data_IF_171374434353
#
_entry.id   IF_171374434353
#
_cell.length_a   1.000
_cell.length_b   1.000
_cell.length_c   1.000
_cell.angle_alpha   90.00
_cell.angle_beta   90.00
_cell.angle_gamma   90.00
#
_symmetry.space_group_name_H-M   'P 1'
#
loop_
_entity.id
_entity.type
_entity.pdbx_description
1 polymer ?
#
# COMPACT_ATOMS: atom_id res chain seq x y z
N UNK A 1 -5.59 -80.17 -9.04
CA UNK A 1 -4.94 -80.74 -8.07
C UNK A 1 -4.28 -79.77 -6.88
N UNK A 2 -4.95 -80.47 -5.65
CA UNK A 2 -4.46 -79.58 -4.63
C UNK A 2 -4.62 -78.20 -3.93
N UNK A 3 -5.68 -77.88 -3.17
CA UNK A 3 -5.39 -76.52 -2.16
C UNK A 3 -4.62 -77.70 -0.87
N UNK A 4 -3.47 -77.09 -0.16
CA UNK A 4 -4.83 -76.58 1.31
C UNK A 4 -4.34 -75.57 1.73
N UNK A 5 -5.04 -74.85 2.51
CA UNK A 5 -5.07 -74.88 4.10
C UNK A 5 -4.98 -73.42 4.91
N UNK A 6 -6.31 -73.13 5.19
CA UNK A 6 -6.05 -71.64 6.49
C UNK A 6 -4.97 -71.39 7.12
N UNK A 7 -4.30 -70.73 7.70
CA UNK A 7 -3.71 -70.33 9.09
C UNK A 7 -4.80 -68.96 9.43
N UNK A 8 -5.33 -69.41 11.04
CA UNK A 8 -6.09 -67.84 11.39
C UNK A 8 -4.78 -67.65 12.30
N UNK A 9 -4.80 -66.08 12.19
CA UNK A 9 -3.73 -65.28 13.07
C UNK A 9 -4.71 -64.07 13.80
N UNK A 10 -4.93 -64.23 15.15
CA UNK A 10 -5.84 -63.18 15.76
C UNK A 10 -5.10 -62.49 15.80
N UNK A 11 -5.03 -60.98 15.58
CA UNK A 11 -4.74 -59.67 15.70
C UNK A 11 -5.05 -59.04 16.96
N UNK A 12 -4.36 -58.44 17.64
CA UNK A 12 -4.66 -58.05 18.80
C UNK A 12 -5.14 -56.31 18.23
N UNK A 13 -5.87 -55.76 18.50
CA UNK A 13 -6.22 -54.30 18.69
C UNK A 13 -4.73 -53.37 19.65
N UNK A 14 -4.41 -52.50 18.64
CA UNK A 14 -3.54 -51.82 19.61
C UNK A 14 -4.00 -50.37 19.35
N UNK A 15 -4.76 -49.93 20.60
CA UNK A 15 -5.56 -48.11 20.66
C UNK A 15 -4.42 -47.60 20.11
N UNK A 16 -4.03 -47.24 19.00
CA UNK A 16 -3.15 -46.06 18.91
C UNK A 16 -3.62 -44.44 19.44
N UNK A 17 -3.02 -44.04 20.16
CA UNK A 17 -3.68 -42.60 21.27
C UNK A 17 -3.42 -41.56 20.27
N UNK A 18 -4.28 -40.78 19.13
CA UNK A 18 -3.74 -40.01 18.19
C UNK A 18 -3.92 -39.25 19.50
N UNK A 19 -2.43 -38.15 19.80
CA UNK A 19 -2.16 -36.58 20.18
C UNK A 19 -2.62 -35.69 19.29
N UNK A 20 -3.70 -35.09 19.28
CA UNK A 20 -3.75 -33.75 18.72
C UNK A 20 -2.59 -32.93 18.76
N UNK A 21 -1.44 -32.60 17.95
CA UNK A 21 -1.02 -31.72 17.98
C UNK A 21 -1.62 -30.55 17.62
N UNK A 22 -1.92 -29.73 18.58
CA UNK A 22 -2.32 -28.38 18.29
C UNK A 22 -1.41 -27.47 17.48
N UNK A 23 -0.96 -27.07 16.28
CA UNK A 23 -0.43 -26.74 15.93
C UNK A 23 -0.53 -24.96 16.18
N UNK A 24 0.00 -24.52 17.04
CA UNK A 24 0.28 -23.61 17.29
C UNK A 24 1.14 -22.95 15.94
N UNK A 25 0.02 -21.54 15.49
CA UNK A 25 0.78 -20.81 14.45
C UNK A 25 1.44 -19.83 14.93
N UNK A 26 3.20 -20.36 14.92
CA UNK A 26 3.88 -19.19 15.77
C UNK A 26 4.14 -18.18 14.36
N UNK A 27 4.12 -16.63 15.03
CA UNK A 27 4.67 -15.83 14.22
C UNK A 27 6.13 -16.49 14.14
N UNK A 28 6.27 -16.39 12.69
CA UNK A 28 7.61 -17.07 12.27
C UNK A 28 8.52 -15.84 12.85
N UNK A 29 9.59 -16.06 13.96
CA UNK A 29 10.49 -15.94 14.07
C UNK A 29 11.79 -15.15 13.30
N UNK A 30 12.47 -13.98 13.52
CA UNK A 30 13.45 -13.38 12.41
C UNK A 30 14.38 -14.39 12.24
N UNK A 31 14.76 -14.86 11.36
CA UNK A 31 15.78 -15.29 10.80
C UNK A 31 16.94 -14.76 11.83
N UNK A 32 17.96 -15.70 12.50
CA UNK A 32 19.27 -15.29 13.59
C UNK A 32 20.62 -15.50 12.17
N UNK A 33 20.92 -13.85 12.46
CA UNK A 33 21.50 -12.78 11.74
C UNK A 33 22.84 -12.89 12.75
N UNK A 34 24.10 -13.02 11.91
CA UNK A 34 25.69 -13.29 12.63
C UNK A 34 25.75 -11.76 12.59
N UNK A 35 26.22 -11.27 13.71
CA UNK A 35 26.52 -10.09 14.03
C UNK A 35 27.63 -9.62 13.14
N UNK A 36 28.82 -10.55 13.55
CA UNK A 36 30.19 -10.65 12.53
C UNK A 36 30.16 -10.52 10.94
N UNK A 37 29.32 -11.40 10.14
CA UNK A 37 28.95 -11.48 9.02
C UNK A 37 28.21 -10.13 8.53
N UNK A 38 27.46 -9.65 9.33
CA UNK A 38 27.25 -8.18 9.03
C UNK A 38 28.13 -7.52 8.95
N UNK A 39 28.71 -7.08 10.02
CA UNK A 39 30.40 -5.89 9.71
C UNK A 39 30.95 -6.21 9.06
N UNK A 40 31.27 -7.61 8.41
CA UNK A 40 32.02 -7.64 7.47
C UNK A 40 31.59 -7.12 6.16
N UNK A 41 30.42 -7.76 6.25
CA UNK A 41 29.25 -7.37 5.01
C UNK A 41 29.41 -5.54 4.98
N UNK A 42 29.24 -4.95 5.72
CA UNK A 42 29.52 -3.67 6.07
C UNK A 42 30.72 -3.06 5.23
N UNK A 43 31.59 -3.46 6.11
CA UNK A 43 33.20 -3.48 5.49
C UNK A 43 33.57 -3.60 3.73
N UNK A 44 32.71 -4.51 3.14
CA UNK A 44 32.65 -4.61 1.96
C UNK A 44 31.95 -3.93 0.80
N UNK A 45 30.68 -3.32 1.59
CA UNK A 45 30.05 -2.19 1.01
C UNK A 45 30.79 -0.70 0.78
N UNK A 46 31.41 -0.38 1.87
CA UNK A 46 32.30 0.51 1.69
C UNK A 46 33.15 0.83 0.51
N UNK A 47 33.90 -0.13 0.36
CA UNK A 47 34.49 -0.21 -0.86
C UNK A 47 34.06 -0.13 -2.22
N UNK A 48 32.69 -0.87 -2.14
CA UNK A 48 31.97 -1.64 -3.63
C UNK A 48 31.74 -0.17 -4.26
N UNK A 49 31.38 -0.67 -5.57
CA UNK A 49 31.15 0.82 -6.49
C UNK A 49 29.37 1.85 -6.68
N UNK A 50 28.60 1.11 -5.65
CA UNK A 50 27.36 1.33 -5.26
C UNK A 50 27.82 2.54 -4.53
N UNK A 51 28.37 2.67 -3.43
CA UNK A 51 28.90 3.70 -2.86
C UNK A 51 29.78 4.72 -3.20
N UNK A 52 30.27 4.65 -4.02
CA UNK A 52 30.78 5.67 -4.88
C UNK A 52 31.49 7.35 -4.34
N UNK A 53 29.61 7.24 -4.03
CA UNK A 53 29.11 8.75 -4.47
C UNK A 53 28.96 9.08 -2.51
N UNK A 54 29.36 8.51 -1.73
CA UNK A 54 28.95 8.72 -0.25
C UNK A 54 30.72 8.10 0.19
N UNK A 55 31.36 9.27 1.16
CA UNK A 55 33.12 9.48 1.61
C UNK A 55 32.63 8.46 2.68
N UNK A 56 34.14 8.12 2.69
CA UNK A 56 34.73 7.17 3.62
C UNK A 56 34.34 7.63 5.28
N UNK A 57 34.04 9.17 5.65
CA UNK A 57 33.75 9.51 6.68
C UNK A 57 32.26 9.52 6.72
N UNK A 58 31.85 10.07 6.25
CA UNK A 58 30.20 9.50 6.03
C UNK A 58 29.99 7.94 6.08
N UNK A 59 30.37 7.43 5.63
CA UNK A 59 30.14 5.66 5.75
C UNK A 59 30.21 5.44 6.86
N UNK A 60 31.37 5.68 7.37
CA UNK A 60 31.31 5.35 9.22
C UNK A 60 31.01 5.75 10.10
N UNK A 61 31.07 7.29 9.84
CA UNK A 61 29.88 8.30 10.62
C UNK A 61 28.18 7.58 11.44
N UNK A 62 27.87 7.13 9.98
CA UNK A 62 26.42 6.96 10.09
C UNK A 62 26.31 5.03 9.93
N UNK A 63 27.39 4.37 10.07
CA UNK A 63 27.26 2.92 10.35
C UNK A 63 27.95 2.12 11.56
N UNK A 64 28.32 3.16 11.92
CA UNK A 64 29.32 3.04 13.68
C UNK A 64 28.54 2.32 14.81
N UNK A 65 28.41 1.43 14.71
CA UNK A 65 28.12 0.43 16.32
C UNK A 65 26.35 0.05 15.24
N UNK A 66 25.71 0.25 13.79
CA UNK A 66 25.09 -0.40 13.48
C UNK A 66 24.88 -2.21 14.23
N UNK A 67 23.75 -2.09 14.29
CA UNK A 67 23.21 -3.62 14.32
C UNK A 67 21.94 -4.29 13.69
N UNK A 68 21.98 -4.87 13.02
CA UNK A 68 21.28 -5.61 11.88
C UNK A 68 19.74 -5.50 12.44
N UNK A 69 18.78 -5.35 11.74
CA UNK A 69 17.59 -5.91 12.43
C UNK A 69 16.62 -7.21 11.32
N UNK A 70 16.58 -8.41 12.33
CA UNK A 70 16.40 -9.33 11.26
C UNK A 70 14.82 -9.15 11.12
N UNK A 71 14.12 -8.40 11.57
CA UNK A 71 12.72 -8.67 11.43
C UNK A 71 12.27 -7.86 10.06
N UNK A 72 12.94 -7.18 9.54
CA UNK A 72 12.64 -6.33 8.30
C UNK A 72 12.85 -7.80 7.28
N UNK A 73 13.68 -8.71 8.07
CA UNK A 73 13.91 -9.84 6.74
C UNK A 73 12.56 -10.82 6.12
N UNK A 74 11.46 -11.09 7.52
CA UNK A 74 10.33 -11.35 7.68
C UNK A 74 9.42 -10.45 6.76
N UNK A 75 9.72 -9.59 6.91
CA UNK A 75 8.60 -8.93 5.97
C UNK A 75 8.67 -8.55 4.63
N UNK A 76 10.06 -8.89 3.80
CA UNK A 76 9.78 -9.44 2.71
C UNK A 76 9.10 -10.04 1.78
N UNK A 77 8.27 -10.57 1.97
CA UNK A 77 7.41 -11.34 1.43
C UNK A 77 6.25 -11.32 2.48
N UNK A 78 5.63 -9.74 2.50
CA UNK A 78 4.61 -9.61 2.95
C UNK A 78 4.08 -8.39 2.30
N UNK A 79 3.41 -8.18 1.36
CA UNK A 79 2.61 -6.74 0.78
C UNK A 79 1.39 -6.96 0.23
N UNK A 80 0.60 -6.20 1.04
CA UNK A 80 -1.17 -6.32 1.45
C UNK A 80 -1.46 -6.24 0.04
N UNK A 81 -0.91 -5.13 -0.49
CA UNK A 81 -1.88 -4.05 -1.81
C UNK A 81 -2.01 -5.31 -2.79
N UNK A 82 -0.97 -6.65 -3.02
CA UNK A 82 -1.18 -7.53 -3.95
C UNK A 82 -2.19 -8.60 -3.37
N UNK A 83 -1.71 -8.73 -2.12
CA UNK A 83 -3.29 -9.90 -1.30
C UNK A 83 -4.93 -9.43 -0.84
N UNK A 84 -5.36 -8.19 -0.52
CA UNK A 84 -6.46 -7.50 0.28
C UNK A 84 -7.16 -7.58 -1.10
N UNK A 85 -8.60 -7.75 -0.93
CA UNK A 85 -9.76 -7.42 -2.61
C UNK A 85 -9.49 -5.77 -2.35
N UNK A 86 -9.70 -5.46 -3.43
CA UNK A 86 -9.47 -3.70 -4.14
C UNK A 86 -10.86 -3.53 -3.49
N UNK A 87 -11.81 -3.86 -2.94
CA UNK A 87 -12.60 -3.33 -2.12
C UNK A 87 -12.79 -3.14 -0.27
N UNK A 88 -11.82 -3.67 0.17
CA UNK A 88 -11.19 -4.09 1.26
C UNK A 88 -9.66 -3.16 1.42
N UNK A 89 -8.92 -3.30 0.52
CA UNK A 89 -7.96 -1.92 0.34
C UNK A 89 -8.31 -0.20 -0.08
N UNK A 90 -9.40 -0.38 -0.56
CA UNK A 90 -10.52 1.24 -0.88
C UNK A 90 -10.65 1.07 0.63
N UNK A 91 -11.56 0.47 1.14
CA UNK A 91 -12.17 0.70 2.45
C UNK A 91 -11.17 1.64 3.28
N UNK A 92 -9.95 1.09 3.51
CA UNK A 92 -8.83 1.75 4.22
C UNK A 92 -8.49 2.75 4.26
N UNK A 93 -8.45 3.18 3.17
CA UNK A 93 -8.03 3.81 2.19
C UNK A 93 -8.53 5.40 2.04
N UNK A 94 -9.20 5.13 1.64
CA UNK A 94 -10.89 6.12 1.44
C UNK A 94 -11.62 5.96 1.86
N UNK A 95 -11.60 6.94 3.40
CA UNK A 95 -12.61 6.96 4.32
C UNK A 95 -13.40 8.61 4.36
N UNK A 96 -14.67 8.23 5.12
CA UNK A 96 -14.91 9.66 5.38
C UNK A 96 -13.97 10.64 6.52
N UNK A 97 -13.15 10.18 7.32
CA UNK A 97 -12.34 11.16 8.05
C UNK A 97 -11.32 11.17 7.40
N UNK A 98 -10.49 10.24 6.19
CA UNK A 98 -9.71 10.60 5.43
C UNK A 98 -9.78 11.92 4.40
N UNK A 99 -11.05 11.74 4.12
CA UNK A 99 -11.92 13.03 2.96
C UNK A 99 -11.52 14.05 3.49
N UNK A 100 -12.36 13.82 4.90
CA UNK A 100 -12.13 15.02 6.07
C UNK A 100 -11.09 15.84 6.12
N UNK A 101 -9.41 15.26 6.46
CA UNK A 101 -8.36 15.61 6.25
C UNK A 101 -8.13 16.26 5.27
N UNK A 102 -7.98 15.78 4.32
CA UNK A 102 -7.87 16.04 2.93
C UNK A 102 -8.13 17.34 2.71
N UNK A 103 -9.61 17.61 2.73
CA UNK A 103 -10.64 18.79 2.43
C UNK A 103 -9.44 19.81 3.56
N UNK A 104 -9.08 19.47 4.76
CA UNK A 104 -8.37 20.54 5.48
C UNK A 104 -7.13 20.68 4.91
N UNK A 105 -6.32 19.72 4.91
CA UNK A 105 -5.29 19.97 4.18
C UNK A 105 -5.05 20.69 2.96
N UNK A 106 -5.98 20.31 2.27
CA UNK A 106 -5.78 21.28 0.85
C UNK A 106 -5.93 22.57 1.15
N UNK A 107 -7.41 23.06 1.89
CA UNK A 107 -7.37 24.62 2.52
C UNK A 107 -6.66 24.88 3.44
N UNK A 108 -5.86 24.59 4.31
CA UNK A 108 -4.22 24.96 4.54
C UNK A 108 -3.47 25.12 3.92
N UNK A 109 -3.43 23.91 2.63
CA UNK A 109 -1.94 25.03 1.97
C UNK A 109 -2.50 24.84 0.54
N UNK A 110 -3.42 25.38 0.39
CA UNK A 110 -4.03 26.30 -0.90
C UNK A 110 -3.18 26.89 -1.40
N UNK A 111 -2.47 28.20 -1.05
CA UNK A 111 -1.65 29.10 -2.15
C UNK A 111 -0.51 28.35 -2.04
N UNK A 112 0.39 27.04 -1.26
CA UNK A 112 1.28 26.50 -1.26
C UNK A 112 0.90 25.90 -2.59
N UNK A 113 -0.27 24.55 -2.58
CA UNK A 113 -0.33 23.44 -3.80
C UNK A 113 -0.68 24.71 -5.41
N UNK A 114 -1.35 25.82 -5.10
CA UNK A 114 -1.61 26.51 -6.41
C UNK A 114 -0.49 27.06 -6.97
N UNK A 115 0.93 26.98 -6.07
CA UNK A 115 2.04 27.46 -6.58
C UNK A 115 3.19 26.57 -7.31
N UNK A 116 2.61 25.16 -6.76
CA UNK A 116 3.01 24.10 -7.42
C UNK A 116 2.83 23.47 -8.12
N UNK A 117 1.43 23.54 -8.68
CA UNK A 117 0.35 23.64 -9.83
C UNK A 117 1.11 24.27 -11.09
N UNK A 118 1.22 25.82 -10.49
CA UNK A 118 1.80 26.91 -11.81
C UNK A 118 3.07 26.03 -12.44
N UNK A 119 4.31 25.24 -11.43
CA UNK A 119 5.29 25.16 -12.38
C UNK A 119 5.34 23.66 -12.27
N UNK A 120 4.70 22.73 -12.05
CA UNK A 120 4.82 21.20 -12.65
C UNK A 120 3.81 21.35 -13.33
N UNK A 121 2.21 21.79 -13.07
CA UNK A 121 1.55 21.25 -13.75
C UNK A 121 0.15 20.29 -13.18
N UNK A 122 1.03 19.72 -11.98
CA UNK A 122 0.18 18.89 -11.51
C UNK A 122 -1.24 19.23 -10.51
N UNK A 123 -2.35 18.52 -11.10
CA UNK A 123 -3.37 19.46 -10.21
C UNK A 123 -3.32 19.04 -8.52
N UNK A 124 -3.75 20.26 -7.71
CA UNK A 124 -3.40 20.35 -6.58
C UNK A 124 -4.16 19.03 -5.74
N UNK A 125 -5.49 18.71 -5.88
CA UNK A 125 -6.52 17.80 -5.51
C UNK A 125 -5.19 15.94 -5.29
N UNK A 126 -4.98 16.54 -6.70
CA UNK A 126 -3.87 15.04 -6.45
C UNK A 126 -2.84 14.76 -5.92
N UNK A 127 -2.20 15.97 -6.00
CA UNK A 127 -0.96 16.10 -4.80
C UNK A 127 -1.08 15.23 -3.42
N UNK A 128 -2.70 16.05 -2.77
CA UNK A 128 -2.95 15.87 -1.55
C UNK A 128 -3.42 14.40 -1.64
N UNK A 129 -3.95 13.66 -2.67
CA UNK A 129 -4.47 12.62 -2.80
C UNK A 129 -3.09 11.40 -2.37
N UNK A 130 -2.09 11.74 -3.45
CA UNK A 130 -0.94 10.98 -3.38
C UNK A 130 -0.65 11.81 -1.29
N UNK A 131 -0.72 12.65 -0.92
CA UNK A 131 -0.11 13.08 0.78
C UNK A 131 -0.78 12.00 1.96
N UNK A 132 -2.17 11.91 1.42
CA UNK A 132 -3.04 11.35 2.50
C UNK A 132 -3.04 9.70 2.50
N UNK A 133 -3.31 9.05 1.26
CA UNK A 133 -2.79 7.50 0.91
C UNK A 133 -1.00 7.45 1.63
N UNK A 134 -0.24 7.84 1.19
CA UNK A 134 1.04 7.88 1.46
C UNK A 134 1.48 7.68 3.20
N UNK A 135 1.40 9.09 3.60
CA UNK A 135 1.53 9.04 4.94
C UNK A 135 0.47 9.97 6.12
N UNK A 136 -0.73 9.72 5.37
CA UNK A 136 -2.18 9.84 6.15
C UNK A 136 -1.44 11.74 6.36
N UNK A 137 -1.27 12.46 5.71
CA UNK A 137 -0.86 13.86 5.77
C UNK A 137 0.07 13.99 6.51
N UNK A 138 1.54 13.39 6.20
CA UNK A 138 2.01 13.43 7.29
C UNK A 138 2.30 12.86 8.64
N UNK A 139 0.63 12.20 9.52
CA UNK A 139 0.92 11.63 10.46
C UNK A 139 1.46 10.44 10.59
N UNK A 140 1.83 9.67 9.10
CA UNK A 140 2.57 8.11 9.30
C UNK A 140 3.47 7.94 8.87
N UNK A 141 4.82 8.01 9.52
CA UNK A 141 5.98 8.65 8.58
C UNK A 141 6.43 6.66 8.50
N UNK A 142 5.97 6.29 9.63
CA UNK A 142 6.79 4.85 9.81
C UNK A 142 7.81 5.37 10.97
N UNK A 143 8.57 4.11 11.66
CA UNK A 143 9.05 4.67 12.91
C UNK A 143 10.52 3.17 12.95
N UNK A 144 10.97 3.25 11.88
CA UNK A 144 12.20 2.13 11.21
C UNK A 144 13.38 3.05 11.13
N UNK A 145 14.53 3.05 11.79
CA UNK A 145 15.63 3.56 11.32
C UNK A 145 15.96 3.21 9.95
N UNK A 146 16.49 4.13 8.84
CA UNK A 146 16.10 3.83 7.87
C UNK A 146 17.59 2.95 7.14
N UNK A 147 18.31 3.42 7.86
CA UNK A 147 20.10 2.62 7.47
C UNK A 147 20.33 1.97 8.24
N UNK A 148 19.45 1.29 9.26
CA UNK A 148 19.92 0.32 10.08
C UNK A 148 18.59 -1.51 8.68
N UNK A 149 17.73 -0.40 8.78
CA UNK A 149 16.82 -1.18 7.83
C UNK A 149 17.61 -1.74 6.85
N UNK A 150 18.46 -0.54 5.75
CA UNK A 150 18.71 -0.64 4.45
C UNK A 150 19.93 -1.24 4.74
N UNK A 151 20.50 -1.33 5.47
CA UNK A 151 22.28 -2.35 6.26
C UNK A 151 21.76 -3.50 6.17
N UNK A 152 20.73 -4.06 7.09
CA UNK A 152 20.53 -5.46 6.98
C UNK A 152 20.08 -5.81 5.69
N UNK A 153 19.25 -5.76 5.29
CA UNK A 153 18.32 -5.77 3.29
C UNK A 153 19.79 -5.92 2.65
N UNK A 154 20.71 -5.57 2.64
CA UNK A 154 21.51 -4.90 1.76
C UNK A 154 22.78 -6.06 2.04
N UNK A 155 22.66 -6.44 3.19
CA UNK A 155 23.52 -8.20 3.62
C UNK A 155 23.06 -9.19 3.42
N UNK A 156 21.64 -8.98 3.43
CA UNK A 156 20.67 -10.48 4.08
C UNK A 156 19.55 -10.21 3.40
N UNK A 157 18.70 -11.51 3.50
CA UNK A 157 17.56 -11.64 2.42
C UNK A 157 18.36 -11.51 0.54
N UNK A 158 16.70 -11.29 0.03
CA UNK A 158 16.40 -10.93 -1.36
C UNK A 158 16.94 -10.24 -2.23
N UNK A 159 17.28 -9.62 -3.32
CA UNK A 159 17.20 -8.75 -3.65
C UNK A 159 18.01 -7.32 -3.03
N UNK A 160 19.15 -7.59 -2.85
CA UNK A 160 20.75 -6.90 -1.98
C UNK A 160 21.06 -6.51 -3.01
N UNK A 161 21.16 -6.42 -4.12
CA UNK A 161 21.76 -5.40 -5.29
C UNK A 161 20.59 -4.44 -5.34
N UNK A 162 19.16 -4.21 -5.05
CA UNK A 162 18.25 -2.79 -4.84
C UNK A 162 18.59 -2.75 -3.98
N UNK A 163 18.91 -3.03 -2.72
CA UNK A 163 18.71 -2.41 -1.53
C UNK A 163 20.04 -1.84 -0.80
N UNK A 164 21.35 -2.52 -1.72
CA UNK A 164 22.66 -1.51 -1.78
C UNK A 164 22.64 0.07 -2.13
N UNK A 165 22.01 -0.15 -3.18
CA UNK A 165 21.70 1.43 -3.98
C UNK A 165 20.67 2.52 -3.30
N UNK A 166 19.69 1.77 -2.98
CA UNK A 166 18.89 2.82 -1.57
C UNK A 166 19.67 2.83 -0.46
N UNK A 167 20.18 1.88 0.14
CA UNK A 167 21.25 2.30 1.25
C UNK A 167 22.41 3.00 1.04
N UNK A 168 23.03 3.43 -0.29
CA UNK A 168 23.63 4.24 -0.61
C UNK A 168 23.67 5.74 -0.64
N UNK A 169 22.52 5.83 -1.17
CA UNK A 169 21.29 6.57 -1.20
C UNK A 169 21.14 7.60 -0.22
N UNK A 170 20.33 6.49 0.83
CA UNK A 170 20.47 7.19 2.44
C UNK A 170 21.59 7.52 2.92
N UNK A 171 22.68 7.35 2.78
CA UNK A 171 23.71 7.61 3.71
C UNK A 171 23.87 9.02 2.84
N UNK A 172 23.80 9.52 1.58
CA UNK A 172 23.93 10.21 0.75
C UNK A 172 23.64 11.76 1.20
N UNK A 173 22.09 10.93 1.66
CA UNK A 173 20.75 12.14 2.30
C UNK A 173 21.25 12.82 3.46
N UNK A 174 22.22 11.82 4.53
CA UNK A 174 22.32 12.13 5.20
C UNK A 174 23.97 12.86 5.26
N UNK A 175 24.58 12.25 4.89
CA UNK A 175 26.36 13.17 4.04
C UNK A 175 25.79 14.46 3.40
N UNK A 176 24.74 15.01 2.94
CA UNK A 176 24.34 16.45 2.02
C UNK A 176 24.07 17.48 2.98
N UNK A 177 23.30 17.04 4.10
CA UNK A 177 22.73 17.56 5.08
C UNK A 177 21.27 17.81 4.85
N UNK A 178 20.21 17.17 4.22
CA UNK A 178 19.20 17.19 3.91
C UNK A 178 18.00 16.91 4.82
N UNK A 179 18.19 15.70 5.47
CA UNK A 179 17.53 15.67 6.41
C UNK A 179 18.42 14.84 7.84
N UNK A 180 17.86 15.23 9.14
CA UNK A 180 18.70 15.13 10.44
C UNK A 180 19.10 13.12 10.42
N UNK A 181 19.87 12.37 11.01
CA UNK A 181 20.02 11.26 11.34
C UNK A 181 19.20 10.77 12.11
N UNK A 182 18.73 11.15 12.74
CA UNK A 182 17.48 11.16 13.90
C UNK A 182 16.01 10.85 13.37
N UNK A 183 15.75 11.91 12.50
CA UNK A 183 14.91 11.89 11.47
C UNK A 183 14.84 11.18 10.48
N UNK A 184 15.76 10.47 9.71
CA UNK A 184 15.46 9.75 8.91
C UNK A 184 14.95 8.22 9.20
N UNK A 185 13.90 8.22 9.36
CA UNK A 185 12.92 7.26 9.98
C UNK A 185 11.84 6.78 8.67
N UNK A 186 11.72 5.55 8.20
CA UNK A 186 10.04 5.17 7.51
C UNK A 186 9.91 3.94 7.50
N UNK A 187 9.57 3.34 6.36
CA UNK A 187 9.09 1.78 6.36
C UNK A 187 10.21 0.81 6.86
N UNK A 188 9.89 -0.22 6.84
CA UNK A 188 11.01 -1.16 6.76
C UNK A 188 11.70 -1.50 5.26
N UNK A 189 11.18 -1.31 4.56
CA UNK A 189 11.69 -1.34 3.29
C UNK A 189 12.67 0.18 2.39
N UNK A 190 12.68 1.22 3.59
CA UNK A 190 13.47 2.30 3.16
C UNK A 190 12.59 3.61 2.88
N UNK A 191 11.03 2.98 2.11
CA UNK A 191 10.10 4.24 2.47
C UNK A 191 9.81 5.30 3.21
N UNK A 192 10.57 6.87 3.10
CA UNK A 192 10.61 7.61 3.79
C UNK A 192 9.69 9.22 3.58
N UNK A 193 9.61 9.68 4.71
CA UNK A 193 9.00 11.08 4.83
C UNK A 193 7.48 11.59 4.23
N UNK A 194 7.40 12.21 4.07
CA UNK A 194 5.53 12.56 4.20
C UNK A 194 5.31 11.63 2.62
N UNK A 195 6.18 11.94 1.34
CA UNK A 195 6.44 11.38 0.07
C UNK A 195 5.95 9.58 0.27
N UNK A 196 6.66 9.34 1.20
CA UNK A 196 7.14 8.10 0.93
C UNK A 196 8.01 7.30 0.40
N UNK A 197 8.86 8.51 -0.31
CA UNK A 197 10.11 7.91 -1.19
C UNK A 197 10.92 6.99 -0.94
N UNK A 198 11.59 6.23 -1.64
CA UNK A 198 12.84 5.35 -1.36
C UNK A 198 13.94 6.79 -1.61
N UNK A 199 14.94 6.45 -1.19
CA UNK A 199 16.05 7.51 -1.13
C UNK A 199 17.11 7.37 -2.62
N UNK A 200 17.02 6.44 -3.76
CA UNK A 200 16.67 6.51 -4.86
C UNK A 200 16.06 7.80 -5.63
N UNK A 201 15.18 7.76 -5.02
CA UNK A 201 13.49 8.58 -5.34
C UNK A 201 13.73 10.04 -5.16
N UNK A 202 14.39 10.14 -3.89
CA UNK A 202 14.34 11.17 -3.21
C UNK A 202 15.67 12.12 -3.89
N UNK A 203 16.47 11.27 -4.83
CA UNK A 203 17.48 12.25 -5.43
C UNK A 203 16.98 12.43 -6.86
N UNK A 204 16.14 12.00 -7.11
CA UNK A 204 15.21 12.24 -8.84
C UNK A 204 14.40 13.09 -8.67
N UNK A 205 13.46 13.20 -7.55
CA UNK A 205 12.35 13.96 -7.76
C UNK A 205 11.93 15.05 -6.27
N UNK A 206 13.04 14.53 -5.70
CA UNK A 206 12.86 15.92 -3.86
C UNK A 206 13.53 17.05 -4.20
N UNK A 207 12.51 18.37 -4.19
CA UNK A 207 13.16 19.47 -3.94
C UNK A 207 13.15 20.10 -2.97
N UNK A 208 13.72 21.22 -3.23
CA UNK A 208 13.64 22.89 -1.93
C UNK A 208 12.95 23.21 -2.89
N UNK A 209 11.50 23.65 -2.00
CA UNK A 209 10.20 24.50 -2.59
C UNK A 209 10.27 25.80 -1.94
N UNK A 210 10.46 25.57 -0.34
CA UNK A 210 10.88 26.71 0.75
C UNK A 210 11.82 27.68 0.54
N UNK A 211 12.79 27.20 -0.17
CA UNK A 211 14.17 27.76 -0.55
C UNK A 211 15.09 27.55 0.96
N UNK A 212 15.67 26.87 1.56
CA UNK A 212 16.21 26.77 2.84
C UNK A 212 17.24 26.05 2.49
N UNK A 213 17.68 25.71 1.53
CA UNK A 213 18.97 24.76 1.06
C UNK A 213 18.74 23.12 1.47
N UNK A 214 17.85 23.05 1.39
CA UNK A 214 17.51 21.54 1.92
C UNK A 214 16.43 21.18 1.43
N UNK A 215 16.20 19.93 0.75
CA UNK A 215 14.98 19.12 0.27
C UNK A 215 14.39 17.93 1.47
N UNK A 216 13.49 18.34 1.82
CA UNK A 216 13.33 18.26 3.46
C UNK A 216 11.66 17.77 3.26
N UNK A 217 11.37 16.13 2.62
CA UNK A 217 10.34 15.92 2.23
C UNK A 217 9.98 15.20 3.95
N UNK A 218 10.81 15.18 4.95
CA UNK A 218 9.73 15.05 6.55
C UNK A 218 9.54 16.23 7.32
N UNK A 219 10.24 17.36 7.01
CA UNK A 219 10.01 17.86 8.42
C UNK A 219 9.25 19.39 8.17
N UNK A 220 9.49 19.52 6.40
CA UNK A 220 8.72 20.36 5.15
C UNK A 220 7.44 20.39 4.70
N UNK A 221 6.34 20.74 4.98
CA UNK A 221 4.92 20.27 4.11
C UNK A 221 5.42 20.67 2.64
N UNK A 222 5.75 22.20 2.23
CA UNK A 222 6.02 22.48 1.13
C UNK A 222 7.00 21.61 -0.24
N UNK A 223 8.10 21.26 0.71
CA UNK A 223 8.79 20.34 0.18
C UNK A 223 8.46 19.20 -0.17
N UNK A 224 7.55 18.51 0.78
CA UNK A 224 7.23 17.00 0.18
C UNK A 224 5.88 16.93 -1.05
N UNK A 225 5.11 18.23 -0.80
CA UNK A 225 3.99 18.52 -2.00
C UNK A 225 4.74 18.70 -2.95
N UNK A 226 5.91 19.50 -2.93
CA UNK A 226 5.83 19.61 -4.22
C UNK A 226 7.12 18.86 -5.06
N UNK A 227 7.67 18.03 -3.85
CA UNK A 227 8.10 16.79 -4.66
C UNK A 227 7.53 15.37 -5.09
N UNK A 228 6.53 15.33 -4.57
CA UNK A 228 5.23 14.63 -5.00
C UNK A 228 4.65 14.96 -5.96
N UNK A 229 4.51 16.20 -6.58
CA UNK A 229 4.52 17.00 -7.25
C UNK A 229 5.02 16.95 -8.61
N UNK A 230 6.57 16.94 -8.42
CA UNK A 230 7.88 16.94 -9.15
C UNK A 230 7.44 15.25 -9.66
N UNK A 231 7.51 14.12 -8.89
CA UNK A 231 7.54 12.49 -8.86
C UNK A 231 6.53 12.86 -10.27
N UNK A 232 5.46 12.88 -9.94
CA UNK A 232 4.22 13.08 -11.28
C UNK A 232 4.12 13.41 -12.42
N UNK A 233 5.15 14.47 -12.37
CA UNK A 233 5.79 15.66 -13.65
C UNK A 233 6.56 14.84 -14.28
N UNK A 234 7.83 14.26 -13.73
CA UNK A 234 8.58 13.36 -14.31
C UNK A 234 8.05 11.72 -14.81
N UNK A 235 6.87 11.62 -14.11
CA UNK A 235 6.70 10.64 -14.61
C UNK A 235 5.57 10.37 -16.08
N UNK A 236 5.29 12.31 -16.18
CA UNK A 236 4.44 12.14 -17.90
C UNK A 236 3.16 12.66 -17.21
N UNK A 237 2.81 13.68 -16.17
CA UNK A 237 1.58 13.96 -15.85
C UNK A 237 1.25 15.19 -16.63
N UNK A 238 -0.28 14.80 -17.55
CA UNK A 238 -0.50 15.64 -18.21
C UNK A 238 -1.54 17.06 -17.42
N UNK A 239 -1.08 17.92 -17.61
CA UNK A 239 -2.31 19.46 -17.17
C UNK A 239 -3.32 19.62 -17.71
N UNK A 240 -4.38 19.42 -17.63
CA UNK A 240 -5.63 19.73 -17.35
C UNK A 240 -6.46 18.03 -17.75
N UNK A 241 -5.84 17.34 -18.12
CA UNK A 241 -6.29 15.78 -17.98
C UNK A 241 -6.77 15.08 -16.66
N UNK A 242 -7.97 14.41 -16.49
CA UNK A 242 -8.58 13.78 -15.46
C UNK A 242 -7.44 12.78 -15.67
N UNK A 243 -7.82 11.61 -14.67
CA UNK A 243 -7.01 10.36 -14.47
C UNK A 243 -7.88 9.50 -15.50
N UNK A 244 -9.00 9.59 -14.76
CA UNK A 244 -10.22 8.87 -15.28
C UNK A 244 -11.95 9.16 -15.06
N UNK A 245 -12.51 8.23 -15.35
CA UNK A 245 -14.20 8.58 -14.89
C UNK A 245 -14.57 6.76 -14.76
N UNK A 246 -15.48 6.71 -13.48
CA UNK A 246 -16.35 5.54 -12.95
C UNK A 246 -17.39 5.77 -14.34
N UNK A 247 -17.81 4.42 -15.19
CA UNK A 247 -18.23 4.64 -16.46
C UNK A 247 -19.17 3.30 -16.08
N UNK A 248 -20.28 3.10 -16.94
CA UNK A 248 -21.48 2.05 -16.87
C UNK A 248 -21.08 1.53 -18.38
N UNK A 249 -21.11 -0.17 -18.13
CA UNK A 249 -20.81 -0.50 -18.94
C UNK A 249 -22.62 -1.46 -19.95
N UNK A 250 -22.60 -1.49 -21.11
CA UNK A 250 -24.16 -1.82 -21.76
C UNK A 250 -24.30 -3.45 -21.27
N UNK A 251 -25.54 -4.02 -21.24
CA UNK A 251 -25.67 -5.44 -21.20
C UNK A 251 -24.78 -6.23 -22.15
N UNK A 252 -24.34 -7.29 -21.51
CA UNK A 252 -23.42 -8.30 -22.33
C UNK A 252 -22.19 -7.41 -23.49
N UNK A 253 -21.59 -6.65 -22.62
CA UNK A 253 -20.54 -5.79 -22.85
C UNK A 253 -18.99 -6.80 -23.03
N UNK A 254 -18.10 -7.16 -23.67
CA UNK A 254 -17.38 -8.08 -24.08
C UNK A 254 -16.29 -7.23 -23.10
N UNK A 255 -15.78 -8.31 -21.90
CA UNK A 255 -14.41 -7.22 -20.96
C UNK A 255 -13.28 -7.81 -21.31
N UNK A 256 -13.18 -9.36 -22.63
CA UNK A 256 -11.86 -9.60 -23.06
C UNK A 256 -10.45 -8.41 -22.93
N UNK A 257 -10.77 -7.27 -24.02
CA UNK A 257 -9.78 -6.39 -23.89
C UNK A 257 -9.76 -5.39 -22.84
N UNK A 258 -10.46 -5.54 -21.45
CA UNK A 258 -9.91 -4.82 -20.40
C UNK A 258 -8.66 -4.60 -20.01
N UNK A 259 -8.06 -3.69 -19.53
CA UNK A 259 -6.65 -3.28 -19.41
C UNK A 259 -6.15 -1.97 -19.65
N UNK A 260 -5.35 -1.19 -18.40
CA UNK A 260 -5.14 0.42 -18.20
C UNK A 260 -4.29 0.61 -19.70
N UNK A 261 -3.64 -0.49 -19.81
CA UNK A 261 -2.59 -0.20 -21.26
C UNK A 261 -3.19 -0.07 -22.64
N UNK A 262 -4.59 -0.73 -22.75
CA UNK A 262 -5.63 -0.64 -24.04
C UNK A 262 -6.35 -0.27 -24.23
N UNK A 263 -5.78 1.18 -25.02
CA UNK A 263 -6.07 2.67 -24.89
C UNK A 263 -6.75 2.72 -25.95
N UNK A 264 -8.24 2.70 -26.15
CA UNK A 264 -8.86 3.34 -27.48
C UNK A 264 -9.29 4.93 -27.26
N UNK A 265 -9.64 5.48 -28.54
CA UNK A 265 -10.32 7.06 -28.59
C UNK A 265 -11.48 6.90 -27.47
N UNK A 266 -11.87 8.32 -26.93
CA UNK A 266 -13.12 8.23 -26.01
C UNK A 266 -14.22 7.94 -26.92
N UNK A 267 -14.04 8.55 -28.01
CA UNK A 267 -15.07 8.28 -29.55
C UNK A 267 -16.00 6.21 -29.20
N UNK A 268 -14.80 5.74 -29.36
CA UNK A 268 -14.36 4.55 -29.71
C UNK A 268 -15.50 4.14 -28.53
N UNK A 269 -14.94 4.30 -27.07
CA UNK A 269 -15.93 3.76 -26.19
C UNK A 269 -17.11 4.37 -26.57
N UNK A 270 -17.22 5.58 -26.67
CA UNK A 270 -18.54 6.01 -26.88
C UNK A 270 -19.60 5.51 -28.01
N UNK A 271 -19.16 4.91 -28.98
CA UNK A 271 -19.68 3.78 -29.68
C UNK A 271 -19.96 2.91 -29.23
N UNK A 272 -19.28 2.27 -28.11
CA UNK A 272 -19.38 0.94 -28.17
C UNK A 272 -20.65 1.27 -26.82
N UNK A 273 -21.16 2.25 -26.83
CA UNK A 273 -22.57 2.21 -25.64
C UNK A 273 -21.98 2.60 -24.34
N UNK A 274 -20.97 2.59 -23.66
CA UNK A 274 -20.64 3.36 -22.39
C UNK A 274 -20.62 4.83 -22.12
N UNK A 275 -20.72 4.75 -21.12
CA UNK A 275 -21.58 6.05 -20.32
C UNK A 275 -21.26 6.26 -18.87
N UNK A 276 -20.82 7.58 -18.41
CA UNK A 276 -20.28 7.66 -16.98
C UNK A 276 -21.56 7.16 -16.32
N UNK A 277 -20.87 7.04 -14.74
CA UNK A 277 -21.45 5.93 -14.36
C UNK A 277 -23.17 6.54 -13.92
N UNK A 278 -23.49 7.93 -13.86
CA UNK A 278 -24.65 9.13 -14.02
C UNK A 278 -25.70 8.55 -15.18
N UNK A 279 -25.04 7.42 -16.16
CA UNK A 279 -25.77 7.74 -17.28
C UNK A 279 -25.36 8.91 -18.59
N UNK A 280 -24.02 9.86 -17.93
CA UNK A 280 -23.95 11.10 -18.80
C UNK A 280 -23.55 10.50 -19.65
N UNK A 281 -23.23 11.57 -20.95
CA UNK A 281 -22.45 11.02 -21.92
C UNK A 281 -20.68 11.15 -21.39
N UNK A 282 -20.08 10.31 -21.92
CA UNK A 282 -18.57 10.43 -21.76
C UNK A 282 -17.46 11.98 -22.53
N UNK A 283 -17.31 12.69 -21.48
CA UNK A 283 -16.45 13.99 -21.88
C UNK A 283 -15.48 13.84 -22.56
N UNK A 284 -15.34 15.24 -23.31
CA UNK A 284 -14.23 14.72 -24.45
C UNK A 284 -12.99 15.55 -23.59
N UNK A 285 -12.84 15.58 -22.59
CA UNK A 285 -11.51 15.96 -21.39
C UNK A 285 -10.71 14.67 -21.46
N UNK A 286 -10.57 13.71 -21.84
CA UNK A 286 -10.11 12.53 -21.80
C UNK A 286 -9.64 12.39 -23.50
N UNK A 287 -8.37 12.19 -24.15
CA UNK A 287 -8.59 11.89 -25.76
C UNK A 287 -8.63 10.10 -25.92
N UNK A 288 -7.94 9.72 -24.83
CA UNK A 288 -8.40 8.23 -25.25
C UNK A 288 -8.07 7.51 -23.17
N UNK A 289 -8.95 6.42 -23.42
CA UNK A 289 -8.61 5.50 -22.32
C UNK A 289 -8.70 4.10 -22.44
N UNK A 290 -8.51 3.57 -21.10
CA UNK A 290 -7.95 1.93 -21.28
C UNK A 290 -9.05 1.53 -20.22
N UNK A 291 -9.75 0.15 -20.21
CA UNK A 291 -11.15 0.18 -19.64
C UNK A 291 -10.54 -0.72 -18.09
N UNK A 292 -10.81 -0.46 -17.23
CA UNK A 292 -10.43 -1.10 -16.16
C UNK A 292 -11.32 -1.50 -15.27
N UNK A 293 -11.57 -2.50 -14.71
CA UNK A 293 -11.93 -3.21 -14.13
C UNK A 293 -11.63 -4.23 -12.73
N UNK A 294 -11.38 -3.64 -11.74
CA UNK A 294 -10.24 -4.15 -10.34
C UNK A 294 -11.02 -5.29 -9.95
N UNK A 295 -12.12 -5.49 -9.77
CA UNK A 295 -12.61 -6.70 -9.14
C UNK A 295 -12.90 -7.48 -10.36
N UNK A 296 -12.38 -7.63 -11.23
CA UNK A 296 -12.67 -8.56 -13.14
C UNK A 296 -11.98 -10.08 -12.22
N UNK A 297 -13.18 -11.14 -12.19
CA UNK A 297 -12.91 -12.30 -11.74
C UNK A 297 -12.77 -12.78 -10.35
N UNK A 298 -12.93 -11.63 -9.54
CA UNK A 298 -12.99 -11.72 -8.23
C UNK A 298 -14.36 -11.41 -7.86
N UNK A 299 -15.33 -12.29 -7.48
CA UNK A 299 -16.48 -12.18 -6.90
C UNK A 299 -16.68 -13.18 -4.61
N UNK A 300 -17.03 -12.25 -4.42
CA UNK A 300 -17.38 -13.17 -2.99
C UNK A 300 -18.22 -12.80 -2.42
N UNK A 301 -18.82 -14.25 -1.63
CA UNK A 301 -20.44 -14.22 -1.15
C UNK A 301 -21.15 -14.44 -2.05
N UNK A 302 -21.22 -14.66 -3.35
CA UNK A 302 -21.76 -14.99 -4.44
C UNK A 302 -22.65 -13.79 -4.98
N UNK A 303 -22.41 -12.70 -4.33
CA UNK A 303 -23.12 -11.39 -5.34
C UNK A 303 -22.31 -11.29 -6.62
N UNK A 304 -23.07 -11.44 -7.72
CA UNK A 304 -22.80 -11.44 -9.14
C UNK A 304 -22.41 -9.78 -9.59
N UNK A 305 -21.34 -9.66 -10.82
CA UNK A 305 -21.23 -8.28 -11.17
C UNK A 305 -19.91 -8.26 -11.39
N UNK A 306 -19.51 -7.56 -12.02
CA UNK A 306 -18.02 -6.62 -12.55
C UNK A 306 -17.56 -5.91 -11.50
N UNK A 307 -18.69 -5.23 -10.77
CA UNK A 307 -18.19 -4.27 -9.65
C UNK A 307 -17.95 -2.69 -10.71
N UNK A 308 -17.49 -1.63 -9.71
CA UNK A 308 -16.85 -0.78 -10.60
C UNK A 308 -16.03 -0.64 -11.86
N UNK A 309 -16.39 -0.32 -12.95
CA UNK A 309 -15.40 0.23 -14.21
C UNK A 309 -15.53 1.38 -14.83
N UNK A 310 -14.10 1.69 -14.75
CA UNK A 310 -13.49 2.91 -15.08
C UNK A 310 -12.79 2.88 -16.45
N UNK A 311 -12.64 4.09 -17.19
CA UNK A 311 -12.21 4.45 -18.20
C UNK A 311 -10.43 5.25 -17.87
N UNK A 312 -9.63 5.10 -17.25
CA UNK A 312 -8.50 5.37 -17.14
C UNK A 312 -7.71 5.55 -18.44
N UNK A 313 -6.98 7.01 -18.24
CA UNK A 313 -6.32 8.01 -19.13
C UNK A 313 -4.48 8.14 -18.75
N UNK A 314 -3.65 8.72 -19.16
CA UNK A 314 -2.67 9.07 -18.56
C UNK A 314 -1.97 9.01 -17.71
N UNK A 315 -2.81 10.37 -16.51
CA UNK A 315 -2.69 10.54 -15.38
C UNK A 315 -3.37 9.40 -14.37
N UNK A 316 -3.68 8.28 -14.66
CA UNK A 316 -3.75 6.87 -13.93
C UNK A 316 -2.45 6.23 -13.81
N UNK A 317 -2.03 6.57 -15.30
CA UNK A 317 -0.46 5.69 -15.29
C UNK A 317 0.61 6.45 -14.50
N UNK A 318 0.51 7.51 -14.44
CA UNK A 318 1.53 8.48 -12.85
C UNK A 318 1.01 7.96 -11.99
N UNK A 319 -0.04 7.69 -12.00
CA UNK A 319 -0.60 7.55 -10.36
C UNK A 319 0.09 6.06 -9.87
N UNK A 320 -0.72 4.83 -10.89
CA UNK A 320 0.22 3.59 -11.19
C UNK A 320 2.11 3.97 -10.58
N UNK A 321 2.57 4.28 -11.23
CA UNK A 321 4.34 4.78 -11.42
C UNK A 321 4.77 4.71 -9.92
N UNK A 322 3.63 5.34 -9.05
CA UNK A 322 4.34 5.15 -7.71
C UNK A 322 4.33 4.06 -6.50
N UNK A 323 3.48 3.05 -6.80
CA UNK A 323 3.73 1.61 -6.24
C UNK A 323 3.59 0.64 -7.40
N UNK A 324 3.34 0.93 -8.30
CA UNK A 324 3.14 -0.01 -9.13
C UNK A 324 1.57 -1.09 -9.19
N UNK A 325 0.83 -0.69 -8.55
CA UNK A 325 -0.22 -1.11 -7.75
C UNK A 325 -1.53 -0.63 -8.54
N UNK A 326 -2.79 -1.53 -9.55
CA UNK A 326 -3.76 -0.29 -10.14
C UNK A 326 -5.25 -0.22 -8.50
N UNK A 327 -4.74 -0.92 -7.65
CA UNK A 327 -5.54 -0.57 -6.17
C UNK A 327 -5.19 0.90 -5.49
N UNK A 328 -3.57 0.88 -5.30
CA UNK A 328 -3.05 1.81 -5.10
C UNK A 328 -3.62 2.99 -6.09
N UNK A 329 -3.24 3.00 -7.35
CA UNK A 329 -4.01 4.56 -8.26
C UNK A 329 -5.17 4.67 -7.73
N UNK A 330 -5.86 4.12 -7.95
CA UNK A 330 -7.46 3.40 -7.77
C UNK A 330 -7.92 4.37 -6.55
N UNK A 331 -6.93 3.79 -5.49
CA UNK A 331 -7.34 5.07 -4.35
C UNK A 331 -6.77 6.42 -4.08
N UNK A 332 -5.85 6.80 -4.59
CA UNK A 332 -5.40 7.90 -4.72
C UNK A 332 -6.22 8.57 -5.91
N UNK A 333 -6.88 8.46 -6.66
CA UNK A 333 -7.50 8.60 -7.66
C UNK A 333 -9.04 9.21 -7.13
N UNK A 334 -9.46 7.95 -6.25
CA UNK A 334 -10.99 8.00 -5.29
C UNK A 334 -10.47 9.27 -4.73
N UNK A 335 -9.79 9.18 -4.04
CA UNK A 335 -9.41 10.29 -2.88
C UNK A 335 -9.42 11.58 -3.10
N UNK A 336 -8.62 12.29 -4.19
CA UNK A 336 -8.58 12.93 -5.16
C UNK A 336 -9.45 13.64 -5.53
N UNK A 337 -10.20 12.79 -6.21
CA UNK A 337 -11.87 13.46 -6.18
C UNK A 337 -12.55 13.70 -5.39
N UNK A 338 -12.55 12.93 -4.25
CA UNK A 338 -13.63 13.57 -3.37
C UNK A 338 -13.14 14.61 -2.46
N UNK A 339 -11.88 14.78 -2.53
CA UNK A 339 -10.90 16.06 -2.12
C UNK A 339 -11.64 17.47 -3.21
N UNK A 340 -11.78 17.14 -3.99
CA UNK A 340 -11.96 18.68 -4.96
C UNK A 340 -13.37 18.28 -4.91
N UNK A 341 -14.33 17.25 -4.46
CA UNK A 341 -15.88 18.02 -4.82
C UNK A 341 -16.61 16.91 -3.36
N UNK A 342 -16.49 18.37 -2.31
CA UNK A 342 -17.28 18.06 -1.49
C UNK A 342 -18.43 17.44 -1.05
N UNK A 343 -19.19 17.35 -2.38
CA UNK A 343 -20.82 16.76 -2.15
C UNK A 343 -20.66 15.29 -2.85
N UNK A 344 -19.54 15.04 -2.56
CA UNK A 344 -19.32 13.50 -3.43
C UNK A 344 -19.58 12.71 -1.94
N UNK A 345 -19.93 11.23 -2.15
CA UNK A 345 -19.80 10.40 -1.14
C UNK A 345 -18.33 9.34 -1.63
N UNK A 346 -18.16 8.92 -0.69
CA UNK A 346 -16.98 7.97 -0.72
C UNK A 346 -17.15 7.00 -1.20
N UNK A 347 -18.73 5.99 -1.24
CA UNK A 347 -18.56 5.21 -2.19
C UNK A 347 -18.76 5.34 -3.39
N UNK A 348 -17.90 4.71 -4.68
CA UNK A 348 -18.43 4.51 -6.33
C UNK A 348 -19.95 4.28 -6.17
N UNK A 349 -20.69 4.61 -7.63
CA UNK A 349 -21.52 4.65 -8.12
C UNK A 349 -22.30 3.26 -7.96
N UNK A 350 -21.02 2.64 -8.93
CA UNK A 350 -21.37 0.94 -9.08
C UNK A 350 -21.06 -0.01 -7.71
N UNK A 351 -21.79 -0.62 -6.87
CA UNK A 351 -21.32 -1.30 -5.78
C UNK A 351 -20.51 -2.38 -5.77
N UNK A 352 -19.34 -2.83 -5.12
CA UNK A 352 -18.65 -3.86 -5.04
C UNK A 352 -19.15 -4.98 -5.70
N UNK A 353 -18.45 -6.26 -5.97
CA UNK A 353 -19.32 -7.58 -6.35
C UNK A 353 -18.65 -8.72 -4.99
N UNK A 354 -19.41 -7.73 -3.37
CA UNK A 354 -19.09 -8.46 -2.44
C UNK A 354 -20.37 -8.59 -1.57
N UNK A 355 -20.50 -9.17 -0.45
CA UNK A 355 -21.80 -9.29 0.37
C UNK A 355 -21.39 -9.02 1.61
N UNK A 356 -19.82 -8.73 1.95
CA UNK A 356 -19.00 -8.42 3.20
C UNK A 356 -18.14 -6.96 2.72
N UNK A 357 -18.49 -5.83 2.51
CA UNK A 357 -17.54 -4.86 2.10
C UNK A 357 -16.44 -5.01 3.64
N UNK A 358 -14.62 -4.17 3.28
CA UNK A 358 -14.09 -3.65 4.04
C UNK A 358 -15.01 -2.81 4.98
N UNK A 359 -13.98 -2.18 6.13
CA UNK A 359 -14.30 -1.91 7.34
C UNK A 359 -13.71 -0.42 6.33
N UNK A 360 -13.91 0.95 7.09
CA UNK A 360 -13.49 2.11 7.16
C UNK A 360 -12.54 2.38 8.27
N UNK A 361 -11.40 3.25 8.61
CA UNK A 361 -10.65 3.07 9.89
C UNK A 361 -11.17 3.17 11.37
N UNK A 362 -12.33 4.10 11.07
CA UNK A 362 -13.17 4.02 12.45
C UNK A 362 -14.25 2.79 12.37
N UNK A 363 -14.70 2.15 11.71
CA UNK A 363 -15.17 0.80 11.95
C UNK A 363 -14.11 0.05 12.32
N UNK A 364 -12.58 0.13 11.64
CA UNK A 364 -11.59 -0.71 12.57
C UNK A 364 -11.65 -0.60 13.74
N UNK A 365 -11.43 0.25 14.19
CA UNK A 365 -11.39 1.39 15.90
C UNK A 365 -11.87 0.34 16.99
N UNK A 366 -13.27 0.44 15.91
CA UNK A 366 -14.76 -0.21 16.86
C UNK A 366 -14.90 -1.55 16.94
N UNK A 367 -13.86 -2.16 15.43
CA UNK A 367 -13.87 -4.07 15.73
C UNK A 367 -13.04 -4.20 16.31
N UNK A 368 -11.84 -3.42 17.05
CA UNK A 368 -10.68 -3.61 17.94
C UNK A 368 -10.55 -3.13 19.14
N UNK A 369 -11.76 -2.60 19.63
CA UNK A 369 -12.84 -2.37 20.70
C UNK A 369 -13.37 -3.01 20.98
N UNK A 370 -13.72 -3.89 20.31
CA UNK A 370 -14.97 -4.81 20.80
C UNK A 370 -13.85 -6.17 21.20
N UNK A 371 -12.96 -6.03 20.28
CA UNK A 371 -11.98 -7.35 20.24
C UNK A 371 -11.15 -7.46 21.92
N UNK A 372 -10.62 -6.01 22.10
CA UNK A 372 -10.33 -6.09 23.19
C UNK A 372 -10.97 -5.78 24.72
N UNK A 373 -12.33 -5.58 24.70
CA UNK A 373 -13.88 -5.96 25.37
C UNK A 373 -13.68 -7.48 25.67
N UNK A 374 -13.39 -8.32 24.78
CA UNK A 374 -13.09 -9.92 24.80
C UNK A 374 -12.22 -10.63 25.01
N UNK A 375 -11.36 -9.90 25.78
CA UNK A 375 -9.94 -10.07 26.38
C UNK A 375 -8.74 -10.10 25.43
N UNK A 376 -8.78 -10.05 24.30
CA UNK A 376 -7.89 -10.24 22.97
C UNK A 376 -6.25 -9.28 23.36
N UNK A 377 -5.53 -9.59 23.34
CA UNK A 377 -4.36 -8.64 23.41
C UNK A 377 -3.37 -8.43 21.79
N UNK A 378 -4.74 -7.75 21.77
CA UNK A 378 -3.93 -6.95 20.38
C UNK A 378 -3.63 -5.01 20.26
N UNK A 379 -3.20 -4.73 21.35
CA UNK A 379 -2.73 -3.39 21.53
C UNK A 379 -3.59 -2.76 21.97
N UNK A 380 -3.58 -1.60 20.94
CA UNK A 380 -4.59 -0.63 20.67
C UNK A 380 -5.85 -0.48 19.67
N UNK A 381 -6.75 0.25 19.84
CA UNK A 381 -7.78 0.15 18.76
C UNK A 381 -6.90 1.58 17.78
N UNK A 382 -6.24 1.31 17.14
CA UNK A 382 -5.65 2.36 16.09
C UNK A 382 -6.41 2.37 15.23
N UNK A 383 -7.42 1.22 14.40
CA UNK A 383 -7.71 1.41 13.06
C UNK A 383 -7.03 0.74 12.04
N UNK A 384 -6.05 -0.27 12.41
CA UNK A 384 -5.06 -0.80 11.69
C UNK A 384 -5.17 -2.41 11.70
N UNK A 385 -5.13 -3.03 11.04
CA UNK A 385 -5.35 -4.35 11.01
C UNK A 385 -3.82 -5.46 11.04
N UNK A 386 -3.27 -4.84 12.45
CA UNK A 386 -1.71 -5.86 12.23
C UNK A 386 -2.27 -7.29 12.97
N UNK A 387 -0.76 -7.60 12.72
CA UNK A 387 -0.75 -9.54 13.44
C UNK A 387 -1.58 -9.95 14.56
N UNK A 388 -1.68 -9.33 15.48
CA UNK A 388 -2.33 -9.54 16.43
C UNK A 388 -3.56 -9.36 16.51
N UNK A 389 -3.88 -8.48 16.24
CA UNK A 389 -5.86 -7.74 15.63
C UNK A 389 -6.21 -9.21 14.31
N UNK A 390 -5.26 -9.74 13.64
CA UNK A 390 -6.25 -11.06 12.61
C UNK A 390 -5.99 -12.08 13.44
N UNK A 391 -5.13 -12.45 14.20
CA UNK A 391 -5.11 -13.85 15.19
C UNK A 391 -6.18 -14.15 15.92
N UNK A 392 -6.71 -12.81 17.15
CA UNK A 392 -7.85 -11.72 17.43
C UNK A 392 -9.24 -12.33 16.80
N UNK A 393 -8.83 -11.54 15.37
CA UNK A 393 -10.40 -11.72 14.63
C UNK A 393 -10.28 -13.77 14.36
N UNK A 394 -9.49 -14.22 13.82
CA UNK A 394 -10.05 -15.74 13.40
C UNK A 394 -10.52 -16.47 14.72
N UNK A 395 -10.18 -16.02 15.95
CA UNK A 395 -10.76 -16.66 17.17
C UNK A 395 -11.88 -16.40 17.17
N UNK A 396 -12.32 -14.84 17.14
CA UNK A 396 -13.88 -14.29 17.20
C UNK A 396 -14.61 -15.58 15.77
N UNK A 397 -13.94 -15.29 15.08
CA UNK A 397 -14.93 -15.69 13.77
C UNK A 397 -14.92 -17.73 14.16
N UNK A 398 -13.93 -18.56 14.33
CA UNK A 398 -13.82 -19.68 15.19
C UNK A 398 -15.44 -19.70 15.95
N UNK A 399 -15.28 -19.03 16.99
CA UNK A 399 -15.98 -18.89 18.02
C UNK A 399 -17.56 -18.62 17.37
N UNK A 400 -17.75 -17.65 16.41
CA UNK A 400 -18.85 -17.37 15.94
C UNK A 400 -19.33 -18.24 15.00
N UNK A 401 -18.54 -19.68 14.73
CA UNK A 401 -19.20 -20.60 13.57
C UNK A 401 -18.65 -19.97 11.91
N UNK A 402 -18.15 -18.91 12.31
CA UNK A 402 -17.74 -18.34 10.58
C UNK A 402 -16.07 -18.84 10.04
N UNK A 403 -15.91 -18.21 8.77
CA UNK A 403 -14.59 -18.92 7.90
C UNK A 403 -13.44 -18.27 8.92
N UNK A 404 -12.04 -18.61 9.90
CA UNK A 404 -11.02 -17.96 10.39
C UNK A 404 -10.28 -17.54 9.13
N UNK A 405 -10.17 -16.18 8.34
CA UNK A 405 -9.48 -16.06 7.53
C UNK A 405 -8.38 -14.52 7.82
N UNK A 406 -9.27 -14.09 9.01
CA UNK A 406 -8.75 -13.15 9.93
C UNK A 406 -9.09 -12.06 8.89
N UNK A 407 -10.01 -11.57 8.52
CA UNK A 407 -10.10 -10.72 7.26
C UNK A 407 -11.39 -10.12 8.73
N UNK A 408 -11.18 -9.33 8.24
CA UNK A 408 -12.44 -7.90 8.86
C UNK A 408 -13.11 -7.11 7.79
N UNK A 409 -14.15 -7.75 8.39
CA UNK A 409 -15.71 -7.56 7.19
C UNK A 409 -16.61 -7.41 7.78
N UNK A 410 -17.56 -6.21 7.09
CA UNK A 410 -18.89 -5.92 7.71
C UNK A 410 -19.39 -6.64 8.69
N UNK A 411 -20.04 -8.23 7.88
CA UNK A 411 -20.35 -9.28 8.60
C UNK A 411 -19.26 -9.60 10.05
N UNK A 412 -18.39 -9.78 10.05
CA UNK A 412 -17.19 -10.01 11.28
C UNK A 412 -17.89 -8.82 12.23
N UNK A 413 -17.73 -7.46 11.85
CA UNK A 413 -18.08 -6.35 12.98
C UNK A 413 -19.56 -6.40 13.71
N UNK A 414 -20.29 -6.58 12.64
CA UNK A 414 -22.40 -6.90 12.53
C UNK A 414 -22.61 -8.41 13.64
N UNK A 415 -21.79 -9.41 13.32
CA UNK A 415 -21.87 -10.48 14.73
C UNK A 415 -21.26 -10.25 15.96
N UNK A 416 -20.21 -8.76 16.06
CA UNK A 416 -19.50 -8.99 17.36
C UNK A 416 -20.55 -7.84 18.18
N UNK A 417 -21.44 -7.30 17.34
CA UNK A 417 -21.74 -6.25 18.28
C UNK A 417 -23.54 -6.70 18.59
N UNK A 418 -23.32 -7.72 18.91
CA UNK A 418 -24.84 -9.03 19.25
C UNK A 418 -24.12 -9.67 20.91
#
# INVERSE_FOLDING_TARGET
MNKPFAAIRRSALALASTTLLLGSAFAQEPPAVDEAAFRSCLAQLQGSSAFRAVDAASFTRFTQGLAPDPSVLVLLDRQPEFTLPVWDYIAVLVDDERVADGRAAYAKWQDTLRRIEQQTGVAPNVVVGVWGVESNFGQNLGGRPLVQSLATLSCFGRRQAYFRGEFAAALRILQEGHIAPDKLVGSWAGAFGQTQFMPSTFFRSAVDFDGDGRRDIVDSVPDALASTAKFLQNAGYRRGEPWGFEVQLPPGFDTSDAGRKNRRPIDAWRRAGLTLADGSALPDTLPSAGLLIPARGRSAGGAGGLGPAFLVGRNFDTLYSYNASENYALAIAQLSNLVANPGAGVAFATPWPTDDPGLSRAQNRELQSLLLARGHDIGSADGMIGAKTREAIKTEQQRLGMKPDGRAGQKLLAALKR
#
